data_IF_936607277644
#
_entry.id   IF_936607277644
#
_cell.length_a   1.000
_cell.length_b   1.000
_cell.length_c   1.000
_cell.angle_alpha   90.00
_cell.angle_beta   90.00
_cell.angle_gamma   90.00
#
_symmetry.space_group_name_H-M   'P 1'
#
loop_
_entity.id
_entity.type
_entity.pdbx_description
1 polymer ?
#
# COMPACT_ATOMS: atom_id res chain seq x y z
N UNK A 1 -27.48 -13.87 6.48
CA UNK A 1 -26.27 -14.37 7.55
C UNK A 1 -25.97 -16.02 7.12
N UNK A 2 -24.42 -15.63 8.37
CA UNK A 2 -23.53 -17.00 8.20
C UNK A 2 -23.58 -17.40 9.55
N UNK A 3 -23.20 -18.83 9.65
CA UNK A 3 -23.39 -19.60 11.24
C UNK A 3 -22.26 -19.99 11.31
N UNK A 4 -21.46 -19.66 12.27
CA UNK A 4 -20.14 -20.16 12.73
C UNK A 4 -20.07 -21.39 12.93
N UNK A 5 -19.24 -22.39 11.99
CA UNK A 5 -19.21 -23.92 12.90
C UNK A 5 -18.22 -23.96 14.11
N UNK A 6 -17.69 -23.14 14.18
CA UNK A 6 -16.66 -23.26 15.77
C UNK A 6 -17.92 -22.81 16.71
N UNK A 7 -18.38 -21.97 17.26
CA UNK A 7 -19.39 -21.24 18.09
C UNK A 7 -21.01 -21.16 18.19
N UNK A 8 -21.50 -21.70 16.69
CA UNK A 8 -22.73 -21.27 16.10
C UNK A 8 -23.23 -20.25 16.36
N UNK A 9 -22.28 -18.96 16.56
CA UNK A 9 -23.16 -17.48 16.36
C UNK A 9 -23.44 -17.49 15.00
N UNK A 10 -24.21 -16.51 15.12
CA UNK A 10 -24.97 -15.40 13.29
C UNK A 10 -24.03 -14.57 13.35
N UNK A 11 -23.33 -14.80 12.51
CA UNK A 11 -22.79 -13.47 11.62
C UNK A 11 -23.58 -12.89 10.16
N UNK A 12 -22.55 -11.64 9.79
CA UNK A 12 -23.23 -11.32 8.80
C UNK A 12 -22.60 -11.43 7.71
N UNK A 13 -23.34 -12.19 6.57
CA UNK A 13 -21.80 -12.57 5.16
C UNK A 13 -20.90 -11.81 4.84
N UNK A 14 -20.51 -10.75 5.19
CA UNK A 14 -19.29 -9.73 4.71
C UNK A 14 -18.19 -9.81 6.06
N UNK A 15 -18.51 -10.61 6.99
CA UNK A 15 -17.81 -11.31 8.48
C UNK A 15 -16.73 -11.62 7.81
N UNK A 16 -15.70 -11.35 7.94
CA UNK A 16 -14.11 -12.35 7.82
C UNK A 16 -14.19 -12.88 9.19
N UNK A 17 -14.27 -13.08 9.93
CA UNK A 17 -14.00 -13.29 11.51
C UNK A 17 -15.37 -13.39 12.20
N UNK A 18 -15.59 -14.70 13.23
CA UNK A 18 -17.10 -14.88 13.94
C UNK A 18 -16.69 -13.55 15.36
N UNK A 19 -17.58 -12.80 15.20
CA UNK A 19 -17.57 -11.48 16.39
C UNK A 19 -17.77 -12.55 17.61
N UNK A 20 -18.04 -13.36 17.78
CA UNK A 20 -18.22 -14.43 19.22
C UNK A 20 -16.93 -14.96 19.81
N UNK A 21 -16.24 -16.08 18.37
CA UNK A 21 -14.96 -16.56 19.16
C UNK A 21 -13.84 -16.06 18.46
N UNK A 22 -13.97 -15.37 17.18
CA UNK A 22 -12.64 -15.22 16.41
C UNK A 22 -12.47 -16.07 15.10
N UNK A 23 -13.16 -16.78 15.43
CA UNK A 23 -12.99 -18.22 14.22
C UNK A 23 -13.32 -17.43 12.92
N UNK A 24 -11.79 -17.37 12.05
CA UNK A 24 -11.91 -16.98 10.80
C UNK A 24 -12.79 -18.09 9.76
N UNK A 25 -13.49 -17.45 8.80
CA UNK A 25 -13.75 -18.08 7.62
C UNK A 25 -13.29 -18.09 6.87
N UNK A 26 -13.72 -18.81 5.60
CA UNK A 26 -12.29 -19.21 4.81
C UNK A 26 -13.10 -18.16 3.96
N UNK A 27 -12.65 -17.31 3.18
CA UNK A 27 -13.18 -16.27 2.45
C UNK A 27 -13.81 -16.84 1.13
N UNK A 28 -14.98 -16.50 1.16
CA UNK A 28 -15.60 -16.97 -0.12
C UNK A 28 -14.51 -16.06 -1.55
N UNK A 29 -13.81 -16.65 -1.92
CA UNK A 29 -12.79 -16.20 -3.23
C UNK A 29 -12.39 -14.46 -3.08
N UNK A 30 -13.25 -13.52 -2.40
CA UNK A 30 -13.13 -12.55 -3.26
C UNK A 30 -13.21 -11.88 -1.67
N UNK A 31 -13.18 -11.61 -0.43
CA UNK A 31 -13.19 -11.32 0.91
C UNK A 31 -11.87 -10.17 0.81
N UNK A 32 -11.81 -8.97 -0.06
CA UNK A 32 -11.39 -8.31 -0.21
C UNK A 32 -12.18 -6.35 -0.09
N UNK A 33 -13.72 -7.03 0.23
CA UNK A 33 -14.77 -5.96 -0.49
C UNK A 33 -15.59 -4.90 0.34
N UNK A 34 -15.32 -4.48 2.02
CA UNK A 34 -16.16 -3.83 2.41
C UNK A 34 -15.23 -2.88 3.79
N UNK A 35 -14.20 -3.05 3.75
CA UNK A 35 -13.64 -2.27 4.95
C UNK A 35 -12.47 -1.93 5.03
N UNK A 36 -11.20 -2.03 3.88
CA UNK A 36 -10.27 -1.46 3.20
C UNK A 36 -9.96 -1.86 1.45
N UNK A 37 -10.09 -0.64 0.92
CA UNK A 37 -9.27 -0.43 -0.41
C UNK A 37 -8.33 -1.30 -0.55
N UNK A 38 -8.04 -1.92 -1.33
CA UNK A 38 -7.07 -3.27 -1.67
C UNK A 38 -5.90 -1.92 -1.64
N UNK A 39 -4.61 -2.26 -0.95
CA UNK A 39 -3.72 -0.97 -0.69
C UNK A 39 -3.07 -1.88 -1.24
N UNK A 40 -2.56 -1.58 -2.64
CA UNK A 40 -1.29 -1.97 -3.20
C UNK A 40 -0.03 -1.65 -3.17
N UNK A 41 0.70 -2.85 -2.71
CA UNK A 41 2.34 -2.67 -2.04
C UNK A 41 3.19 -1.16 -2.98
N UNK A 42 2.63 -1.12 -4.24
CA UNK A 42 3.35 0.13 -4.91
C UNK A 42 2.92 0.97 -4.28
N UNK A 43 1.54 1.77 -3.86
CA UNK A 43 1.17 2.88 -3.20
C UNK A 43 1.65 2.77 -1.89
N UNK A 44 1.76 1.95 -0.93
CA UNK A 44 2.40 2.12 -0.10
C UNK A 44 4.04 2.83 0.26
N UNK A 45 4.57 1.74 -1.14
CA UNK A 45 6.06 2.53 -1.29
C UNK A 45 6.39 3.85 -1.78
N UNK A 46 5.21 4.39 -2.79
CA UNK A 46 5.14 5.44 -3.03
C UNK A 46 5.29 6.57 -2.37
N UNK A 47 4.26 6.17 -1.30
CA UNK A 47 3.91 7.06 -0.13
C UNK A 47 5.18 6.96 1.31
N UNK A 48 5.77 6.14 0.91
CA UNK A 48 7.43 6.10 1.74
C UNK A 48 8.71 6.81 1.41
N UNK A 49 8.28 6.61 -0.83
CA UNK A 49 9.58 7.47 -1.22
C UNK A 49 9.17 8.97 -0.86
N UNK A 50 7.72 9.50 -0.62
CA UNK A 50 7.50 10.80 -0.55
C UNK A 50 8.17 11.22 0.85
N UNK A 51 7.73 9.97 1.85
CA UNK A 51 8.24 10.67 3.14
C UNK A 51 9.72 11.00 3.30
N UNK A 52 10.68 9.43 2.82
CA UNK A 52 11.95 9.92 2.28
C UNK A 52 12.36 11.75 1.70
N UNK A 53 12.11 11.48 1.09
CA UNK A 53 11.50 12.95 0.13
C UNK A 53 11.26 14.05 0.98
N UNK A 54 10.63 14.37 1.56
CA UNK A 54 10.22 15.18 2.60
C UNK A 54 10.99 14.89 3.88
N UNK A 55 11.83 14.67 4.28
CA UNK A 55 13.08 14.32 5.32
C UNK A 55 14.08 14.83 4.57
N UNK A 56 14.30 15.14 2.88
CA UNK A 56 15.62 15.75 2.37
C UNK A 56 16.68 14.38 2.04
N UNK A 57 15.75 12.88 2.35
CA UNK A 57 16.53 11.95 2.03
C UNK A 57 16.50 11.23 0.33
N UNK A 58 17.01 11.90 -0.35
CA UNK A 58 16.96 12.15 -1.84
C UNK A 58 17.02 10.18 -2.41
N UNK A 59 17.79 10.16 -2.02
CA UNK A 59 18.52 8.99 -2.27
C UNK A 59 17.54 7.37 -1.68
N UNK A 60 17.35 7.43 -0.24
CA UNK A 60 16.41 6.54 -0.03
C UNK A 60 15.48 6.42 -0.94
N UNK A 61 14.69 7.60 -0.75
CA UNK A 61 13.60 8.38 -1.58
C UNK A 61 13.74 7.28 -3.27
N UNK A 62 14.74 7.86 -3.86
CA UNK A 62 15.29 7.11 -5.07
C UNK A 62 14.95 5.49 -5.34
N UNK A 63 15.90 4.98 -4.32
CA UNK A 63 15.81 3.27 -4.20
C UNK A 63 14.80 2.87 -3.84
N UNK A 64 13.53 3.31 -3.14
CA UNK A 64 12.19 2.74 -2.92
C UNK A 64 11.36 3.01 -4.31
N UNK A 65 11.71 4.27 -4.38
CA UNK A 65 10.51 4.50 -6.42
C UNK A 65 10.93 3.47 -6.97
N UNK A 66 12.24 3.40 -7.53
CA UNK A 66 13.04 1.86 -8.69
C UNK A 66 12.51 1.07 -8.00
N UNK A 67 12.47 0.43 -6.83
CA UNK A 67 11.75 -0.92 -6.46
C UNK A 67 10.18 -0.99 -6.50
N UNK A 68 9.59 -0.03 -7.21
CA UNK A 68 8.12 0.32 -7.21
C UNK A 68 7.96 0.07 -8.80
N UNK A 69 8.63 1.02 -9.35
CA UNK A 69 8.46 1.13 -11.48
C UNK A 69 9.58 0.00 -11.65
N UNK A 70 10.22 -1.18 -11.09
CA UNK A 70 10.77 -2.80 -11.39
C UNK A 70 9.50 -3.56 -11.38
N UNK A 71 8.24 -3.00 -10.38
CA UNK A 71 7.13 -4.05 -10.55
C UNK A 71 5.72 -3.68 -10.91
N UNK A 72 5.64 -2.39 -10.96
CA UNK A 72 4.56 -1.42 -11.72
C UNK A 72 5.38 -0.16 -12.50
N UNK A 73 5.83 -0.62 -13.42
CA UNK A 73 6.79 0.77 -14.48
C UNK A 73 5.51 1.75 -15.19
N UNK A 74 4.09 1.32 -15.25
CA UNK A 74 3.11 2.21 -15.33
C UNK A 74 2.88 3.14 -14.10
N UNK A 75 3.43 3.35 -12.88
CA UNK A 75 3.15 3.86 -11.66
C UNK A 75 3.45 5.39 -11.91
N UNK A 76 2.45 6.20 -12.80
CA UNK A 76 2.73 7.81 -12.82
C UNK A 76 3.09 8.36 -10.99
N UNK A 77 2.86 8.24 -9.96
CA UNK A 77 2.86 8.95 -9.18
C UNK A 77 4.51 8.80 -8.78
N UNK A 78 4.60 7.31 -9.00
CA UNK A 78 6.26 7.35 -8.58
C UNK A 78 7.11 7.59 -9.27
N UNK A 79 6.91 7.65 -10.94
CA UNK A 79 7.33 8.18 -12.23
C UNK A 79 7.65 9.80 -11.37
N UNK A 80 6.44 10.54 -11.79
CA UNK A 80 6.16 11.72 -10.98
C UNK A 80 7.27 12.28 -9.79
N UNK A 81 7.17 11.54 -8.98
CA UNK A 81 8.23 11.87 -7.58
C UNK A 81 9.24 11.80 -7.98
N UNK A 82 9.53 10.61 -8.32
CA UNK A 82 11.27 10.55 -8.80
C UNK A 82 12.03 11.52 -9.80
N UNK A 83 11.30 11.71 -11.05
CA UNK A 83 11.97 13.12 -11.42
C UNK A 83 12.10 14.56 -10.93
N UNK A 84 10.57 14.13 -9.88
CA UNK A 84 10.99 15.71 -9.00
C UNK A 84 12.07 15.45 -7.89
N UNK A 85 12.76 14.70 -7.48
CA UNK A 85 14.21 14.44 -6.51
C UNK A 85 14.85 14.86 -7.68
N UNK A 86 15.14 14.10 -9.15
CA UNK A 86 16.47 14.48 -9.87
C UNK A 86 16.53 16.11 -9.99
N UNK A 87 15.25 16.82 -10.22
CA UNK A 87 15.57 18.07 -10.67
C UNK A 87 16.21 18.86 -9.45
N UNK A 88 15.45 18.22 -8.64
CA UNK A 88 16.10 18.98 -7.05
C UNK A 88 17.54 18.99 -6.61
N UNK A 89 17.82 17.76 -7.02
CA UNK A 89 18.89 17.18 -6.53
C UNK A 89 19.99 17.71 -7.55
N UNK A 90 20.10 18.21 -9.01
CA UNK A 90 20.49 18.71 -10.17
C UNK A 90 20.76 20.60 -9.82
N UNK A 91 19.36 21.22 -8.95
CA UNK A 91 19.55 22.15 -8.63
C UNK A 91 20.26 22.56 -7.53
N UNK A 92 20.15 21.86 -6.57
CA UNK A 92 21.26 21.95 -5.46
C UNK A 92 22.77 21.88 -5.61
N UNK A 93 23.03 21.37 -7.16
CA UNK A 93 24.51 21.00 -7.38
C UNK A 93 25.22 22.14 -8.21
N UNK A 94 24.05 23.03 -8.79
CA UNK A 94 24.06 24.18 -9.32
C UNK A 94 24.27 25.18 -8.96
N UNK A 95 24.10 25.55 -7.42
CA UNK A 95 24.05 26.34 -6.53
C UNK A 95 25.07 26.39 -5.85
N UNK A 96 26.41 25.13 -5.93
CA UNK A 96 27.76 25.17 -5.21
C UNK A 96 28.68 25.57 -6.28
#
# INVERSE_FOLDING_TARGET
MKVCPKCQAENYPIDNFCGSCGFKFEALGNGLGLTQKELKAADIKTNLGLVYYNMGKYDSALEVLEKVLESDPENHQAFALKNRILNEKDDIYKTE
#
